data_IF_641175314848
#
_entry.id   IF_641175314848
#
_cell.length_a   1.000
_cell.length_b   1.000
_cell.length_c   1.000
_cell.angle_alpha   90.00
_cell.angle_beta   90.00
_cell.angle_gamma   90.00
#
_symmetry.space_group_name_H-M   'P 1'
#
loop_
_entity.id
_entity.type
_entity.pdbx_description
1 polymer ?
#
# COMPACT_ATOMS: atom_id res chain seq x y z
N UNK A 1 5.88 -7.74 -20.73
CA UNK A 1 4.64 -8.34 -20.76
C UNK A 1 3.73 -8.05 -21.89
N UNK A 2 2.67 -8.97 -22.50
CA UNK A 2 1.81 -8.77 -23.23
C UNK A 2 0.71 -8.18 -22.18
N UNK A 3 -0.08 -6.90 -22.72
CA UNK A 3 -1.25 -6.52 -22.21
C UNK A 3 -2.77 -7.08 -22.77
N UNK A 4 -3.26 -7.74 -22.50
CA UNK A 4 -4.48 -8.31 -22.86
C UNK A 4 -5.67 -7.66 -22.64
N UNK A 5 -6.63 -7.95 -23.07
CA UNK A 5 -8.06 -6.85 -22.16
C UNK A 5 -8.69 -7.87 -20.72
N UNK A 6 -7.92 -8.91 -20.81
CA UNK A 6 -8.24 -9.72 -19.35
C UNK A 6 -7.06 -9.13 -18.24
N UNK A 7 -5.79 -8.85 -18.73
CA UNK A 7 -5.43 -8.34 -17.90
C UNK A 7 -5.64 -6.67 -17.40
N UNK A 8 -6.55 -5.70 -18.56
CA UNK A 8 -7.07 -4.33 -17.91
C UNK A 8 -8.13 -4.73 -17.47
N UNK A 9 -9.50 -5.82 -17.37
CA UNK A 9 -10.07 -5.93 -16.68
C UNK A 9 -9.59 -6.24 -14.95
N UNK A 10 -8.90 -7.63 -14.93
CA UNK A 10 -8.30 -7.01 -13.64
C UNK A 10 -8.34 -6.10 -13.23
N UNK A 11 -7.35 -5.42 -13.89
CA UNK A 11 -6.49 -4.08 -13.20
C UNK A 11 -7.58 -2.89 -13.39
N UNK A 12 -8.64 -2.98 -13.48
CA UNK A 12 -9.91 -2.05 -13.16
C UNK A 12 -10.48 -2.51 -11.69
N UNK A 13 -10.61 -3.66 -11.70
CA UNK A 13 -11.29 -4.34 -10.96
C UNK A 13 -10.11 -3.88 -9.36
N UNK A 14 -9.35 -3.78 -9.22
CA UNK A 14 -8.49 -3.86 -8.45
C UNK A 14 -8.38 -1.86 -7.70
N UNK A 15 -8.25 -1.61 -9.03
CA UNK A 15 -8.27 0.22 -9.08
C UNK A 15 -9.45 0.47 -8.16
N UNK A 16 -10.88 -0.28 -8.90
CA UNK A 16 -12.07 0.19 -8.02
C UNK A 16 -12.08 0.00 -6.23
N UNK A 17 -11.40 -1.20 -6.33
CA UNK A 17 -11.37 -2.25 -5.00
C UNK A 17 -10.33 -0.97 -4.03
N UNK A 18 -9.58 -1.02 -4.56
CA UNK A 18 -8.41 0.59 -3.63
C UNK A 18 -9.64 1.77 -3.74
N UNK A 19 -10.34 2.30 -4.93
CA UNK A 19 -10.99 3.24 -4.66
C UNK A 19 -11.92 3.39 -3.32
N UNK A 20 -12.87 2.18 -3.30
CA UNK A 20 -13.35 2.10 -2.30
C UNK A 20 -12.92 1.93 -0.92
N UNK A 21 -11.98 1.23 -0.45
CA UNK A 21 -10.85 1.06 0.49
C UNK A 21 -10.47 2.61 0.96
N UNK A 22 -9.97 3.43 0.57
CA UNK A 22 -9.71 4.54 0.41
C UNK A 22 -11.06 5.49 0.58
N UNK A 23 -11.80 5.44 0.30
CA UNK A 23 -13.49 5.97 0.49
C UNK A 23 -13.93 5.40 2.17
N UNK A 24 -14.01 4.58 2.51
CA UNK A 24 -13.91 3.41 3.73
C UNK A 24 -13.43 4.13 4.67
N UNK A 25 -11.81 4.57 4.56
CA UNK A 25 -10.75 5.09 5.85
C UNK A 25 -11.10 6.60 6.07
N UNK A 26 -11.85 6.94 5.02
CA UNK A 26 -11.74 8.84 4.95
C UNK A 26 -13.23 9.08 4.97
N UNK A 27 -14.32 8.46 4.85
CA UNK A 27 -15.66 8.73 4.70
C UNK A 27 -16.35 8.05 6.06
N UNK A 28 -16.07 6.78 5.88
CA UNK A 28 -16.78 5.46 6.86
C UNK A 28 -16.03 5.32 8.45
N UNK A 29 -16.54 5.02 9.25
CA UNK A 29 -15.41 4.73 10.45
C UNK A 29 -14.54 3.50 10.44
N UNK A 30 -13.97 3.39 9.23
CA UNK A 30 -13.04 1.98 8.82
C UNK A 30 -11.64 2.49 9.87
N UNK A 31 -11.37 1.33 10.65
CA UNK A 31 -10.37 1.43 11.47
C UNK A 31 -8.48 1.87 10.34
N UNK A 32 -7.66 3.00 10.22
CA UNK A 32 -6.53 2.49 9.66
C UNK A 32 -6.01 1.49 10.38
N UNK A 33 -5.09 0.68 9.06
CA UNK A 33 -4.38 0.01 9.88
C UNK A 33 -2.52 -0.15 9.71
N UNK A 34 -1.93 0.35 10.44
CA UNK A 34 -0.11 0.57 10.37
C UNK A 34 0.34 -0.44 10.02
N UNK A 35 0.93 -0.74 8.40
CA UNK A 35 1.53 -1.74 8.02
C UNK A 35 2.81 -1.26 7.19
N UNK A 36 4.14 -1.85 7.57
CA UNK A 36 5.34 -1.23 7.16
C UNK A 36 5.56 -1.78 5.75
N UNK A 37 6.22 -1.54 5.09
CA UNK A 37 6.42 -2.00 3.57
C UNK A 37 7.79 -0.97 2.53
N UNK A 38 7.19 -1.69 1.38
CA UNK A 38 8.25 -0.37 0.38
C UNK A 38 8.25 1.48 0.78
N UNK A 39 6.88 0.99 0.53
CA UNK A 39 6.36 3.14 0.84
C UNK A 39 7.09 3.44 2.48
N UNK A 40 7.50 3.05 3.35
CA UNK A 40 8.72 3.13 4.16
C UNK A 40 9.59 4.17 3.97
N UNK A 41 10.30 4.09 2.77
CA UNK A 41 11.36 4.49 2.04
C UNK A 41 11.05 6.01 1.81
N UNK A 42 9.84 6.28 1.10
CA UNK A 42 9.45 7.33 1.24
C UNK A 42 8.33 8.42 1.91
N UNK A 43 7.79 7.22 3.28
CA UNK A 43 7.18 8.06 4.17
C UNK A 43 7.60 9.79 4.53
N UNK A 44 7.04 10.22 4.71
CA UNK A 44 7.17 11.55 5.06
C UNK A 44 7.22 11.69 6.48
N UNK A 45 7.42 10.26 7.46
CA UNK A 45 7.39 10.29 8.93
C UNK A 45 8.98 9.24 9.41
N UNK A 46 9.31 8.87 8.16
CA UNK A 46 10.72 8.01 8.35
C UNK A 46 11.49 7.78 9.19
N UNK A 47 11.89 9.29 9.68
CA UNK A 47 13.15 9.36 10.64
C UNK A 47 12.47 9.17 11.98
N UNK A 48 11.06 8.97 12.01
CA UNK A 48 9.96 9.20 13.66
C UNK A 48 9.33 8.23 14.15
N UNK A 49 8.73 7.52 12.65
CA UNK A 49 8.27 6.51 12.75
C UNK A 49 8.94 4.93 12.91
N UNK A 50 8.61 5.06 14.32
CA UNK A 50 9.48 3.19 14.80
C UNK A 50 9.31 2.26 14.18
N UNK A 51 7.90 1.83 13.59
CA UNK A 51 7.33 0.65 13.20
C UNK A 51 8.29 0.79 11.54
N UNK A 52 8.36 1.91 11.17
CA UNK A 52 9.29 1.93 9.55
C UNK A 52 10.73 2.04 9.38
N UNK A 53 11.13 2.62 10.45
CA UNK A 53 12.72 2.22 10.88
C UNK A 53 13.02 0.57 11.24
N UNK A 54 12.46 0.04 11.99
CA UNK A 54 12.18 -1.49 11.71
C UNK A 54 12.49 -2.07 10.50
N UNK A 55 11.49 -1.97 9.95
CA UNK A 55 11.20 -2.21 8.36
C UNK A 55 12.79 -1.70 7.56
N UNK A 56 12.87 -1.25 7.92
CA UNK A 56 14.01 -0.25 6.68
C UNK A 56 15.37 -1.30 7.15
N UNK A 57 15.78 -1.30 8.68
CA UNK A 57 16.74 -2.10 9.09
C UNK A 57 16.68 -3.13 9.20
N UNK A 58 15.50 -3.90 8.50
CA UNK A 58 15.85 -5.31 8.10
C UNK A 58 15.88 -5.48 6.87
N UNK A 59 16.12 -4.61 5.87
CA UNK A 59 16.14 -4.51 4.40
C UNK A 59 14.97 -5.25 4.19
N UNK A 60 14.63 -5.04 2.48
CA UNK A 60 14.10 -6.02 1.63
C UNK A 60 14.97 -7.24 1.25
N UNK A 61 14.31 -8.56 1.79
CA UNK A 61 14.87 -9.68 1.16
C UNK A 61 13.80 -9.53 -0.18
N UNK A 62 14.33 -9.12 -1.27
CA UNK A 62 13.64 -9.49 -2.81
C UNK A 62 13.61 -11.14 -2.94
N UNK A 63 12.20 -11.37 -2.30
CA UNK A 63 12.27 -13.40 -2.96
C UNK A 63 11.67 -13.08 -4.72
#
# INVERSE_FOLDING_TARGET
EEVSEGVLQAAVRRVVDGANAIYELTREDREPKLSPGAHCRWCPLNSTCETGQQFLERGFEED
#
